data_IF_281538445773
#
_entry.id   IF_281538445773
#
_cell.length_a   1.000
_cell.length_b   1.000
_cell.length_c   1.000
_cell.angle_alpha   90.00
_cell.angle_beta   90.00
_cell.angle_gamma   90.00
#
_symmetry.space_group_name_H-M   'P 1'
#
loop_
_entity.id
_entity.type
_entity.pdbx_description
1 polymer ?
#
# COMPACT_ATOMS: atom_id res chain seq x y z
N UNK A 1 -36.25 22.86 5.49
CA UNK A 1 -35.74 22.51 4.25
C UNK A 1 -34.06 22.82 3.90
N UNK A 2 -33.36 22.25 5.09
CA UNK A 2 -31.45 22.47 5.12
C UNK A 2 -30.93 22.15 3.88
N UNK A 3 -30.85 22.27 3.05
CA UNK A 3 -30.33 21.84 1.73
C UNK A 3 -28.96 21.47 1.64
N UNK A 4 -28.91 19.99 1.95
CA UNK A 4 -27.34 19.64 1.16
C UNK A 4 -27.00 20.54 0.07
N UNK A 5 -26.06 21.25 -0.03
CA UNK A 5 -25.08 21.60 -1.03
C UNK A 5 -23.35 20.93 -0.55
N UNK A 6 -23.86 19.67 -1.10
CA UNK A 6 -22.05 18.65 -0.78
C UNK A 6 -21.46 19.61 -1.42
N UNK A 7 -20.50 19.70 -1.11
CA UNK A 7 -19.01 20.60 -1.22
C UNK A 7 -18.13 20.35 -2.79
N UNK A 8 -18.84 21.08 -3.86
CA UNK A 8 -18.85 20.94 -5.44
C UNK A 8 -17.08 21.29 -5.57
N UNK A 9 -16.26 20.54 -5.87
CA UNK A 9 -14.87 20.85 -6.07
C UNK A 9 -15.16 21.45 -7.46
N UNK A 10 -13.94 22.62 -7.10
CA UNK A 10 -14.04 24.01 -8.37
C UNK A 10 -12.94 23.83 -8.73
N UNK A 11 -12.91 23.65 -10.33
CA UNK A 11 -11.70 23.22 -10.87
C UNK A 11 -11.19 24.64 -11.41
N UNK A 12 -11.80 25.91 -11.56
CA UNK A 12 -11.75 27.12 -11.79
C UNK A 12 -12.61 28.49 -11.34
N UNK A 13 -12.20 29.25 -10.87
CA UNK A 13 -13.42 30.48 -10.69
C UNK A 13 -13.01 31.77 -11.70
N UNK A 14 -13.62 31.78 -12.47
CA UNK A 14 -13.97 33.31 -12.83
C UNK A 14 -15.30 34.17 -12.20
N UNK A 15 -14.33 35.08 -12.21
CA UNK A 15 -15.18 36.71 -11.28
C UNK A 15 -15.51 38.04 -12.04
N UNK A 16 -15.98 38.81 -11.59
CA UNK A 16 -16.12 39.91 -11.74
C UNK A 16 -14.71 41.40 -11.47
N UNK A 17 -14.06 41.80 -12.06
CA UNK A 17 -13.72 42.58 -10.24
C UNK A 17 -14.24 43.52 -10.28
N UNK A 18 -15.55 44.42 -10.41
CA UNK A 18 -16.46 44.96 -9.52
C UNK A 18 -17.75 43.95 -9.35
N UNK A 19 -17.91 43.77 -8.10
CA UNK A 19 -19.38 43.14 -7.85
C UNK A 19 -19.73 43.72 -6.35
N UNK A 20 -21.15 44.09 -6.48
CA UNK A 20 -22.22 44.53 -5.25
C UNK A 20 -21.35 44.18 -3.72
N UNK A 21 -20.93 44.86 -3.01
CA UNK A 21 -20.09 44.82 -1.73
C UNK A 21 -19.15 43.72 -1.42
N UNK A 22 -18.11 43.33 -2.73
CA UNK A 22 -16.62 42.73 -2.94
C UNK A 22 -16.01 43.20 -4.25
N UNK A 23 -14.64 43.15 -3.92
CA UNK A 23 -13.98 43.12 -5.73
C UNK A 23 -13.27 41.59 -5.73
N UNK A 24 -13.16 41.67 -6.97
CA UNK A 24 -12.89 40.30 -7.40
C UNK A 24 -11.18 39.78 -6.95
N UNK A 25 -10.70 40.64 -6.73
CA UNK A 25 -9.04 40.59 -5.95
C UNK A 25 -9.54 40.47 -4.49
N UNK A 26 -10.46 40.76 -3.58
CA UNK A 26 -10.63 40.30 -2.30
C UNK A 26 -11.25 39.00 -2.57
N UNK A 27 -11.83 38.45 -3.19
CA UNK A 27 -12.84 36.94 -3.58
C UNK A 27 -11.54 36.49 -4.14
N UNK A 28 -9.96 37.11 -4.67
CA UNK A 28 -9.04 35.78 -5.20
C UNK A 28 -8.14 35.96 -3.77
N UNK A 29 -8.24 36.88 -2.74
CA UNK A 29 -7.67 36.27 -1.53
C UNK A 29 -8.08 35.37 -0.63
N UNK A 30 -8.78 35.46 -0.43
CA UNK A 30 -9.88 34.50 0.41
C UNK A 30 -9.64 32.80 -0.52
N UNK A 31 -9.89 32.83 -1.80
CA UNK A 31 -9.78 31.86 -2.40
C UNK A 31 -8.53 31.07 -1.93
N UNK A 32 -7.53 32.09 -2.03
CA UNK A 32 -5.74 31.50 -2.04
C UNK A 32 -5.48 31.58 -0.77
N UNK A 33 -6.33 31.75 0.25
CA UNK A 33 -6.19 31.11 1.71
C UNK A 33 -6.52 29.85 2.07
N UNK A 34 -7.38 29.62 0.67
CA UNK A 34 -7.87 28.20 0.88
C UNK A 34 -7.28 27.01 0.15
N UNK A 35 -7.11 27.55 -1.53
CA UNK A 35 -7.13 26.90 -2.27
C UNK A 35 -5.46 27.41 -3.17
N UNK A 36 -4.65 27.68 -2.63
CA UNK A 36 -3.24 28.35 -3.07
C UNK A 36 -3.39 28.27 -4.47
N UNK A 37 -3.24 27.24 -5.23
CA UNK A 37 -3.10 27.24 -6.19
C UNK A 37 -4.39 26.64 -7.56
N UNK A 38 -5.28 27.47 -6.79
CA UNK A 38 -7.04 27.11 -7.70
C UNK A 38 -6.91 28.20 -9.12
N UNK A 39 -6.89 27.42 -9.78
CA UNK A 39 -7.06 28.50 -11.04
C UNK A 39 -8.32 30.02 -11.16
N UNK A 40 -7.30 31.29 -11.19
CA UNK A 40 -8.59 32.31 -10.91
C UNK A 40 -8.68 33.36 -12.16
N UNK A 41 -9.45 33.02 -13.05
CA UNK A 41 -9.51 34.26 -13.83
C UNK A 41 -10.62 35.40 -13.77
N UNK A 42 -10.07 36.84 -13.84
CA UNK A 42 -10.72 37.90 -14.10
C UNK A 42 -11.17 38.41 -15.36
N UNK A 43 -13.03 38.52 -15.28
CA UNK A 43 -13.17 38.72 -16.34
C UNK A 43 -14.01 40.02 -15.66
N UNK A 44 -13.60 41.08 -16.85
CA UNK A 44 -14.72 42.18 -16.01
C UNK A 44 -14.55 43.36 -17.11
N UNK A 45 -16.15 44.14 -17.22
CA UNK A 45 -16.18 45.06 -18.31
C UNK A 45 -15.22 46.32 -18.33
N UNK A 46 -14.47 46.58 -17.62
CA UNK A 46 -13.74 47.97 -17.55
C UNK A 46 -12.23 47.21 -17.79
N UNK A 47 -11.57 47.51 -18.88
CA UNK A 47 -10.06 47.73 -18.90
C UNK A 47 -9.36 49.31 -19.10
N UNK A 48 -9.46 49.22 -17.84
CA UNK A 48 -8.31 50.40 -17.19
C UNK A 48 -6.60 49.86 -17.03
N UNK A 49 -5.78 49.98 -17.83
CA UNK A 49 -4.31 49.81 -17.41
C UNK A 49 -4.15 49.61 -15.83
N UNK A 50 -4.58 50.17 -15.12
CA UNK A 50 -4.55 50.23 -13.57
C UNK A 50 -5.21 48.99 -13.01
N UNK A 51 -6.00 48.44 -13.56
CA UNK A 51 -6.82 47.24 -13.25
C UNK A 51 -5.66 46.18 -14.05
N UNK A 52 -5.27 46.43 -14.81
CA UNK A 52 -4.55 45.10 -15.25
C UNK A 52 -3.58 45.22 -14.36
N UNK A 53 -2.81 46.24 -14.01
CA UNK A 53 -1.50 46.17 -13.21
C UNK A 53 -2.12 45.18 -11.89
N UNK A 54 -2.63 46.12 -11.46
CA UNK A 54 -3.43 45.48 -9.82
C UNK A 54 -3.71 43.72 -10.23
N UNK A 55 -4.35 43.37 -10.92
CA UNK A 55 -4.95 41.83 -11.08
C UNK A 55 -3.50 41.40 -11.31
N UNK A 56 -2.51 41.51 -12.10
CA UNK A 56 -0.94 41.23 -12.09
C UNK A 56 -0.48 41.03 -11.32
N UNK A 57 -0.26 42.06 -10.22
CA UNK A 57 0.27 42.20 -9.30
C UNK A 57 -0.30 41.07 -7.84
N UNK A 58 -1.18 41.00 -7.97
CA UNK A 58 -2.01 39.89 -7.07
C UNK A 58 -2.28 38.31 -7.52
N UNK A 59 -1.36 37.88 -8.50
CA UNK A 59 -1.15 36.58 -9.15
C UNK A 59 -2.53 35.92 -9.34
N UNK A 60 -3.43 36.50 -10.39
CA UNK A 60 -4.41 36.38 -11.08
C UNK A 60 -4.02 34.91 -12.32
N UNK A 61 -4.47 33.98 -12.29
CA UNK A 61 -4.19 33.49 -13.97
C UNK A 61 -4.37 33.83 -14.96
N UNK A 62 -5.50 34.36 -15.05
CA UNK A 62 -5.35 35.55 -16.16
C UNK A 62 -6.72 37.02 -15.86
N UNK A 63 -6.71 37.67 -17.28
CA UNK A 63 -7.74 38.46 -17.07
C UNK A 63 -7.31 38.54 -17.97
N UNK A 64 -9.03 38.95 -18.37
CA UNK A 64 -10.11 38.99 -19.90
C UNK A 64 -10.64 40.08 -19.60
N UNK A 65 -10.93 40.97 -20.40
CA UNK A 65 -12.02 42.06 -20.88
C UNK A 65 -13.21 41.63 -21.10
N UNK A 66 -14.41 41.37 -20.65
CA UNK A 66 -16.12 41.41 -20.70
C UNK A 66 -16.31 42.30 -22.17
N UNK A 67 -16.09 41.44 -23.37
CA UNK A 67 -17.15 41.81 -24.18
C UNK A 67 -18.22 40.78 -25.02
N UNK A 68 -19.34 40.83 -24.57
CA UNK A 68 -20.18 39.88 -24.82
C UNK A 68 -20.26 39.47 -26.53
N UNK A 69 -18.90 38.91 -27.01
CA UNK A 69 -19.45 38.65 -28.38
C UNK A 69 -19.04 37.22 -28.46
N UNK A 70 -19.52 36.55 -29.18
CA UNK A 70 -19.65 35.21 -29.22
C UNK A 70 -17.49 34.95 -29.31
N UNK A 71 -16.80 35.29 -29.98
CA UNK A 71 -15.40 35.16 -30.16
C UNK A 71 -14.82 35.27 -28.81
N UNK A 72 -15.33 35.87 -27.67
CA UNK A 72 -14.46 36.23 -26.75
C UNK A 72 -14.89 35.18 -25.58
N UNK A 73 -16.13 35.07 -26.19
CA UNK A 73 -17.12 33.68 -25.09
C UNK A 73 -16.09 32.21 -25.38
N UNK A 74 -15.45 32.23 -26.27
CA UNK A 74 -15.15 31.06 -27.08
C UNK A 74 -13.51 31.46 -26.60
N UNK A 75 -13.13 32.34 -26.73
CA UNK A 75 -11.61 32.95 -25.68
C UNK A 75 -11.56 32.56 -24.38
N UNK A 76 -12.57 33.23 -23.28
CA UNK A 76 -12.63 32.33 -22.15
C UNK A 76 -12.74 30.81 -21.97
N UNK A 77 -14.04 30.90 -22.45
CA UNK A 77 -13.60 28.90 -22.00
C UNK A 77 -12.29 28.30 -22.96
N UNK A 78 -11.23 28.34 -24.18
CA UNK A 78 -10.43 28.11 -24.31
C UNK A 78 -9.30 28.06 -22.95
N UNK A 79 -9.58 29.44 -22.63
CA UNK A 79 -8.85 29.92 -21.28
C UNK A 79 -8.79 29.25 -20.23
N UNK A 80 -10.20 29.11 -19.97
CA UNK A 80 -10.97 27.92 -18.59
C UNK A 80 -10.16 26.62 -18.87
N UNK A 81 -10.33 26.31 -20.02
CA UNK A 81 -9.75 24.94 -20.50
C UNK A 81 -8.03 24.89 -20.10
N UNK A 82 -7.60 25.80 -20.60
CA UNK A 82 -6.14 25.52 -20.95
C UNK A 82 -5.62 26.16 -18.85
N UNK A 83 -6.10 26.74 -18.71
CA UNK A 83 -5.66 26.61 -16.80
C UNK A 83 -6.06 25.53 -16.04
N UNK A 84 -7.38 24.75 -16.46
CA UNK A 84 -7.91 23.88 -15.18
C UNK A 84 -6.42 22.43 -15.90
N UNK A 85 -6.54 22.52 -17.36
CA UNK A 85 -5.84 21.18 -17.78
C UNK A 85 -4.04 21.22 -17.11
N UNK A 86 -3.56 22.52 -16.90
CA UNK A 86 -2.43 23.25 -16.57
C UNK A 86 -1.73 22.75 -15.06
N UNK A 87 -3.31 23.39 -14.43
CA UNK A 87 -3.15 22.74 -12.93
C UNK A 87 -3.23 21.51 -12.76
N UNK A 88 -4.08 20.30 -13.44
CA UNK A 88 -4.33 19.45 -13.03
C UNK A 88 -2.99 18.55 -13.26
N UNK A 89 -2.60 18.53 -14.81
CA UNK A 89 -0.87 18.64 -15.14
C UNK A 89 -0.02 18.32 -13.88
N UNK A 90 -0.01 19.71 -13.53
CA UNK A 90 0.76 20.05 -12.06
C UNK A 90 0.82 19.09 -10.94
N UNK A 91 -0.97 19.20 -10.60
CA UNK A 91 -1.36 18.14 -9.21
C UNK A 91 -0.88 16.96 -9.63
N UNK A 92 -1.38 15.94 -10.82
CA UNK A 92 -0.70 14.61 -11.40
C UNK A 92 0.62 14.64 -10.91
N UNK A 93 1.54 15.55 -11.93
CA UNK A 93 3.09 15.60 -11.69
C UNK A 93 3.43 15.85 -9.94
N UNK A 94 2.88 16.35 -9.30
CA UNK A 94 3.41 16.20 -7.91
C UNK A 94 3.04 15.28 -7.06
N UNK A 95 1.51 14.83 -7.51
CA UNK A 95 1.27 13.72 -6.58
C UNK A 95 1.97 12.34 -7.12
N UNK A 96 2.55 11.78 -8.55
CA UNK A 96 3.38 11.06 -8.97
C UNK A 96 4.82 10.94 -8.82
N UNK A 97 5.40 12.40 -8.15
CA UNK A 97 6.50 12.99 -7.68
C UNK A 97 6.43 12.31 -5.47
N UNK A 98 5.38 12.92 -5.45
CA UNK A 98 4.91 12.54 -3.79
C UNK A 98 4.70 10.82 -3.62
N UNK A 99 3.89 10.10 -4.73
CA UNK A 99 4.05 8.70 -4.93
C UNK A 99 4.98 7.72 -5.03
N UNK A 100 6.19 8.60 -5.69
CA UNK A 100 7.66 7.92 -5.85
C UNK A 100 8.53 8.42 -4.47
N UNK A 101 8.32 9.07 -4.17
CA UNK A 101 9.39 9.58 -2.74
C UNK A 101 8.16 8.72 -1.79
N UNK A 102 7.39 8.54 -1.73
CA UNK A 102 6.76 7.74 -0.40
C UNK A 102 6.90 6.25 -0.25
N UNK A 103 6.97 5.80 -1.82
CA UNK A 103 7.98 4.37 -2.28
C UNK A 103 9.02 4.38 -1.55
N UNK A 104 10.01 5.54 -1.91
CA UNK A 104 10.94 5.98 -1.64
C UNK A 104 11.33 5.61 -0.30
N UNK A 105 11.01 7.27 0.34
CA UNK A 105 11.21 7.40 1.81
C UNK A 105 10.44 6.28 3.18
N UNK A 106 9.85 4.96 2.68
CA UNK A 106 9.74 4.22 3.50
C UNK A 106 10.19 2.61 3.18
N UNK A 107 11.32 2.83 2.17
CA UNK A 107 12.23 1.49 1.34
C UNK A 107 13.41 2.67 1.32
N UNK A 108 15.03 2.80 2.50
CA UNK A 108 16.24 2.83 1.90
C UNK A 108 16.61 1.64 1.18
N UNK A 109 16.51 1.49 -0.29
CA UNK A 109 16.48 0.17 -0.91
C UNK A 109 17.79 1.14 -1.08
N UNK A 110 19.06 -0.20 -0.81
CA UNK A 110 20.21 0.16 -1.32
C UNK A 110 20.85 0.42 -2.77
N UNK A 111 21.44 0.86 -3.56
CA UNK A 111 21.94 1.07 -5.00
C UNK A 111 23.72 1.16 -5.32
N UNK A 112 23.46 0.21 -6.27
CA UNK A 112 24.83 -0.08 -6.56
C UNK A 112 24.66 -0.17 -8.48
N UNK A 113 25.50 0.14 -8.76
CA UNK A 113 25.61 -0.19 -10.35
C UNK A 113 27.32 -1.02 -11.10
N UNK A 114 26.99 -1.96 -11.52
CA UNK A 114 28.03 -2.95 -12.61
C UNK A 114 28.39 -2.31 -13.69
N UNK A 115 29.42 -2.34 -13.90
CA UNK A 115 29.90 -2.82 -15.53
C UNK A 115 29.61 -3.98 -15.90
N UNK A 116 29.87 -4.30 -17.12
CA UNK A 116 30.23 -5.60 -18.10
C UNK A 116 31.15 -6.58 -17.38
N UNK A 117 32.09 -6.05 -16.53
CA UNK A 117 32.69 -7.05 -15.78
C UNK A 117 31.85 -7.34 -14.58
N UNK A 118 31.03 -6.76 -13.90
CA UNK A 118 30.77 -6.60 -12.77
C UNK A 118 31.72 -6.31 -11.65
N UNK A 119 31.78 -5.26 -12.38
CA UNK A 119 32.82 -3.98 -11.39
C UNK A 119 32.08 -2.66 -11.06
N UNK A 120 32.33 -2.79 -9.29
CA UNK A 120 31.10 -1.98 -8.93
C UNK A 120 31.69 -0.04 -9.22
N UNK A 121 30.81 0.40 -10.14
CA UNK A 121 31.24 1.68 -10.36
C UNK A 121 30.48 2.83 -9.87
N UNK A 122 29.32 2.28 -9.23
CA UNK A 122 28.39 3.24 -8.28
C UNK A 122 28.00 2.44 -7.34
N UNK A 123 28.09 3.07 -6.26
CA UNK A 123 27.18 2.68 -4.99
C UNK A 123 27.35 3.86 -3.94
N UNK A 124 25.59 3.87 -3.53
CA UNK A 124 25.08 4.98 -2.39
C UNK A 124 25.61 4.69 -0.73
N UNK A 125 25.15 5.35 -0.11
CA UNK A 125 25.82 5.30 1.32
C UNK A 125 25.09 3.76 2.43
N UNK A 126 23.83 3.56 1.53
CA UNK A 126 22.72 2.66 2.20
C UNK A 126 23.60 1.07 2.08
N UNK A 127 24.30 0.93 0.56
CA UNK A 127 24.65 -0.29 -0.15
C UNK A 127 26.12 -0.62 0.81
N UNK A 128 26.83 0.57 0.94
CA UNK A 128 28.28 0.38 1.22
C UNK A 128 27.78 0.37 2.98
N UNK A 129 26.78 0.27 3.47
CA UNK A 129 26.47 -0.05 4.70
C UNK A 129 26.19 -1.31 4.40
N UNK A 130 25.37 -1.60 4.06
CA UNK A 130 24.57 -3.13 3.97
C UNK A 130 25.52 -4.23 3.49
N UNK A 131 26.75 -3.35 2.28
CA UNK A 131 27.80 -4.43 1.94
C UNK A 131 28.83 -4.43 2.93
N UNK A 132 28.73 -3.70 4.26
CA UNK A 132 29.48 -4.14 5.58
C UNK A 132 31.15 -3.34 4.94
N UNK A 133 31.59 -2.27 4.13
CA UNK A 133 32.30 -1.83 3.63
C UNK A 133 32.40 -0.60 3.34
N UNK A 134 33.40 0.04 3.18
CA UNK A 134 33.92 1.93 3.19
C UNK A 134 33.21 1.68 1.78
N UNK A 135 32.35 2.59 1.50
CA UNK A 135 32.24 3.28 -0.01
C UNK A 135 33.69 3.02 -0.86
N UNK A 136 34.45 3.88 -0.58
CA UNK A 136 35.95 4.54 -1.01
C UNK A 136 36.95 3.29 -1.25
N UNK A 137 36.64 1.91 -0.72
CA UNK A 137 37.22 0.77 -0.72
C UNK A 137 36.43 0.04 -1.67
N UNK A 138 35.01 0.00 -2.05
CA UNK A 138 34.18 -0.66 -2.82
C UNK A 138 34.40 -0.37 -3.91
N UNK A 139 34.42 1.13 -4.72
CA UNK A 139 34.48 1.37 -5.71
C UNK A 139 35.47 0.71 -6.64
N UNK A 140 35.59 0.38 -7.38
CA UNK A 140 36.06 -0.16 -8.83
C UNK A 140 36.64 -1.45 -8.55
N UNK A 141 35.84 -1.92 -7.15
CA UNK A 141 36.42 -3.50 -7.18
C UNK A 141 35.21 -4.34 -7.87
N UNK A 142 35.65 -5.73 -8.42
CA UNK A 142 34.64 -6.42 -8.50
C UNK A 142 33.64 -6.95 -7.39
N UNK A 143 32.12 -7.36 -7.61
CA UNK A 143 31.78 -7.44 -6.57
C UNK A 143 31.82 -8.63 -6.35
N UNK A 144 32.07 -9.48 -7.03
CA UNK A 144 32.55 -11.04 -7.03
C UNK A 144 33.40 -11.15 -6.09
N UNK A 145 34.76 -10.35 -6.03
CA UNK A 145 35.78 -10.55 -4.88
C UNK A 145 35.66 -9.77 -3.82
N UNK A 146 34.79 -8.62 -3.94
CA UNK A 146 33.70 -8.13 -2.40
C UNK A 146 32.74 -9.48 -2.03
N UNK A 147 32.39 -9.79 -2.59
CA UNK A 147 31.22 -11.09 -2.20
C UNK A 147 31.46 -12.36 -2.41
N UNK A 148 32.46 -13.29 -2.47
CA UNK A 148 33.63 -14.42 -2.69
C UNK A 148 32.36 -15.49 -2.72
N UNK A 149 31.49 -15.63 -1.20
CA UNK A 149 30.50 -16.86 -0.77
C UNK A 149 29.37 -16.52 -1.84
N UNK A 150 28.92 -15.13 -2.54
CA UNK A 150 28.08 -14.64 -3.98
C UNK A 150 28.05 -15.56 -5.12
N UNK A 151 29.25 -16.14 -5.28
CA UNK A 151 29.32 -16.70 -6.67
C UNK A 151 28.63 -18.02 -6.25
N UNK A 152 28.70 -18.80 -7.49
CA UNK A 152 27.49 -20.28 -7.52
C UNK A 152 26.31 -19.81 -6.90
N UNK A 153 25.94 -18.34 -6.27
CA UNK A 153 24.31 -18.34 -5.60
C UNK A 153 23.33 -18.26 -6.47
N UNK A 154 22.36 -17.69 -6.05
CA UNK A 154 21.30 -16.68 -7.03
C UNK A 154 21.28 -15.63 -7.36
N UNK A 155 22.28 -14.88 -6.88
CA UNK A 155 22.94 -13.81 -6.89
C UNK A 155 23.63 -13.81 -8.28
N UNK A 156 24.59 -14.22 -8.41
CA UNK A 156 25.44 -14.44 -9.63
C UNK A 156 24.21 -14.99 -10.69
N UNK A 157 23.89 -16.29 -10.88
CA UNK A 157 22.87 -16.73 -11.39
C UNK A 157 22.15 -15.79 -12.27
N UNK A 158 20.98 -14.94 -11.19
CA UNK A 158 20.02 -14.25 -11.52
C UNK A 158 20.93 -12.80 -12.59
N UNK A 159 22.00 -12.32 -12.05
CA UNK A 159 22.54 -10.79 -12.64
C UNK A 159 22.79 -11.74 -13.80
N UNK A 160 23.61 -12.24 -14.06
CA UNK A 160 23.88 -13.18 -15.32
C UNK A 160 22.93 -13.34 -16.81
N UNK A 161 21.39 -13.23 -15.84
CA UNK A 161 20.24 -13.53 -16.85
C UNK A 161 19.61 -12.26 -17.17
N UNK A 162 20.40 -11.70 -16.12
CA UNK A 162 19.62 -10.45 -16.80
C UNK A 162 20.02 -9.55 -17.88
N UNK A 163 21.33 -9.69 -17.62
CA UNK A 163 22.45 -9.24 -18.79
C UNK A 163 22.36 -10.03 -19.80
N UNK A 164 22.03 -11.23 -20.35
CA UNK A 164 22.13 -12.37 -21.21
C UNK A 164 20.93 -11.95 -22.16
N UNK A 165 19.47 -11.83 -20.76
CA UNK A 165 18.17 -11.92 -21.53
C UNK A 165 17.75 -10.39 -22.21
N UNK A 166 18.32 -9.35 -21.59
CA UNK A 166 18.35 -8.16 -21.22
C UNK A 166 17.01 -7.53 -20.83
N UNK A 167 16.54 -7.97 -19.93
CA UNK A 167 15.57 -8.18 -18.99
C UNK A 167 15.95 -8.08 -17.51
N UNK A 168 15.01 -7.06 -16.70
CA UNK A 168 14.65 -7.09 -15.11
C UNK A 168 14.87 -8.22 -14.83
N UNK A 169 15.48 -8.49 -13.41
CA UNK A 169 15.04 -9.26 -12.48
C UNK A 169 14.85 -8.87 -11.09
N UNK A 170 13.94 -9.77 -10.39
CA UNK A 170 13.55 -9.62 -9.07
C UNK A 170 13.22 -10.67 -8.37
N UNK A 171 13.98 -10.97 -7.23
CA UNK A 171 14.24 -11.99 -6.31
C UNK A 171 14.41 -11.73 -4.94
N UNK A 172 14.09 -12.81 -3.98
CA UNK A 172 14.63 -12.59 -2.44
C UNK A 172 15.35 -13.87 -2.28
N UNK A 173 16.38 -13.23 -1.69
CA UNK A 173 17.14 -14.87 -1.09
C UNK A 173 17.77 -14.43 0.03
N UNK A 174 18.18 -15.51 1.31
CA UNK A 174 18.81 -15.32 2.11
C UNK A 174 20.96 -15.14 1.94
N UNK A 175 21.77 -14.23 2.59
CA UNK A 175 23.12 -14.22 2.30
C UNK A 175 23.34 -14.64 3.26
N UNK A 176 23.91 -15.99 3.80
CA UNK A 176 24.47 -16.66 5.15
C UNK A 176 25.30 -15.82 5.91
N UNK A 177 26.42 -14.86 4.97
CA UNK A 177 27.23 -14.54 5.76
C UNK A 177 26.92 -12.95 6.80
N UNK A 178 25.81 -12.82 6.10
CA UNK A 178 25.35 -11.26 7.00
C UNK A 178 24.21 -11.94 7.59
N UNK A 179 23.75 -13.28 7.66
CA UNK A 179 22.61 -13.56 8.04
C UNK A 179 21.03 -12.89 7.56
N UNK A 180 21.29 -12.12 6.30
CA UNK A 180 20.37 -11.32 5.98
C UNK A 180 19.34 -11.75 4.63
N UNK A 181 18.32 -11.81 5.06
CA UNK A 181 17.79 -11.77 4.00
C UNK A 181 17.23 -10.70 2.90
N UNK A 182 17.54 -10.72 1.66
CA UNK A 182 17.76 -9.51 0.88
C UNK A 182 16.50 -9.77 -0.02
N UNK A 183 15.36 -8.32 -0.42
CA UNK A 183 15.24 -8.34 -1.58
C UNK A 183 15.90 -7.65 -3.17
N UNK A 184 16.28 -8.38 -3.70
CA UNK A 184 17.32 -7.85 -4.80
C UNK A 184 16.58 -8.03 -6.36
N UNK A 185 16.38 -6.59 -6.81
CA UNK A 185 15.96 -6.16 -8.13
C UNK A 185 17.32 -5.29 -8.85
N UNK A 186 17.26 -6.29 -10.43
CA UNK A 186 18.70 -6.15 -11.59
C UNK A 186 17.98 -5.62 -12.23
N UNK A 187 18.90 -4.53 -12.94
CA UNK A 187 18.40 -4.00 -14.39
C UNK A 187 19.62 -3.53 -14.95
N UNK A 188 19.21 -4.49 -16.62
CA UNK A 188 20.30 -3.88 -17.27
C UNK A 188 20.44 -2.32 -17.72
N UNK A 189 21.52 -1.82 -17.84
CA UNK A 189 21.53 -0.79 -18.11
C UNK A 189 22.74 -0.43 -19.29
N UNK A 190 23.34 0.74 -20.23
CA UNK A 190 24.24 0.89 -20.92
C UNK A 190 25.37 0.96 -19.97
N UNK A 191 25.78 -0.29 -20.41
CA UNK A 191 27.34 -0.66 -19.95
C UNK A 191 27.24 -1.79 -18.65
N UNK A 192 26.29 -2.86 -18.24
CA UNK A 192 26.19 -3.52 -17.43
C UNK A 192 24.97 -3.69 -16.71
N UNK A 193 25.06 -3.18 -15.19
CA UNK A 193 23.99 -3.64 -14.63
C UNK A 193 23.42 -2.87 -13.49
N UNK A 194 21.93 -2.38 -13.19
CA UNK A 194 21.93 -1.18 -11.71
C UNK A 194 21.14 -2.04 -10.98
N UNK A 195 21.71 -2.50 -9.86
CA UNK A 195 21.27 -3.32 -8.77
C UNK A 195 20.55 -2.54 -7.48
N UNK A 196 19.35 -2.85 -6.97
CA UNK A 196 18.68 -2.46 -5.76
C UNK A 196 18.58 -3.57 -4.85
N UNK A 197 19.02 -3.40 -3.78
CA UNK A 197 18.64 -4.62 -2.43
C UNK A 197 18.55 -3.99 -1.15
N UNK A 198 17.59 -5.05 -0.48
CA UNK A 198 17.29 -4.49 0.64
C UNK A 198 17.45 -5.64 1.60
N UNK A 199 17.25 -5.51 2.88
CA UNK A 199 17.40 -6.26 4.42
C UNK A 199 15.95 -5.94 4.55
N UNK A 200 15.14 -7.40 4.03
CA UNK A 200 13.81 -7.93 4.25
C UNK A 200 13.55 -9.15 5.77
N UNK A 201 15.13 -9.09 6.31
CA UNK A 201 15.13 -9.74 7.58
C UNK A 201 13.82 -10.02 8.36
N UNK A 202 13.71 -8.52 8.85
CA UNK A 202 12.39 -8.63 9.84
C UNK A 202 11.31 -8.77 9.40
N UNK A 203 11.08 -8.41 8.30
CA UNK A 203 9.65 -9.13 7.92
C UNK A 203 9.54 -10.30 7.35
N UNK A 204 10.80 -10.76 7.04
CA UNK A 204 10.71 -12.52 7.16
C UNK A 204 10.67 -13.31 8.17
N UNK A 205 10.92 -12.82 9.59
CA UNK A 205 10.90 -13.12 10.51
C UNK A 205 9.82 -13.11 10.89
N UNK A 206 8.71 -11.85 10.76
CA UNK A 206 7.58 -11.84 11.42
C UNK A 206 6.61 -12.82 10.47
N UNK A 207 7.05 -12.95 9.29
CA UNK A 207 5.96 -13.86 8.41
C UNK A 207 6.44 -15.49 8.81
N UNK A 208 7.30 -15.72 9.50
CA UNK A 208 7.74 -17.26 9.86
C UNK A 208 6.80 -17.07 11.07
N UNK A 209 7.15 -16.30 11.72
CA UNK A 209 6.37 -16.41 13.59
C UNK A 209 4.87 -16.10 13.57
N UNK A 210 4.55 -15.51 12.10
CA UNK A 210 2.96 -15.71 11.80
C UNK A 210 2.63 -17.24 11.06
N UNK A 211 3.14 -17.70 10.13
CA UNK A 211 3.12 -19.22 9.62
C UNK A 211 3.19 -19.99 10.72
N UNK A 212 4.34 -19.74 11.91
CA UNK A 212 4.60 -21.51 13.12
C UNK A 212 3.53 -21.16 14.10
N UNK A 213 2.80 -19.68 14.35
CA UNK A 213 1.42 -19.34 15.11
C UNK A 213 0.66 -20.38 14.44
N UNK A 214 0.24 -19.80 12.90
CA UNK A 214 -1.08 -20.29 12.47
C UNK A 214 -0.75 -22.13 12.39
N UNK A 215 0.49 -23.02 11.91
CA UNK A 215 0.79 -23.99 12.21
C UNK A 215 0.23 -24.44 14.23
N UNK A 216 0.76 -23.98 15.00
CA UNK A 216 0.19 -24.32 15.72
C UNK A 216 -0.72 -24.14 16.37
N UNK A 217 -2.06 -23.19 16.04
CA UNK A 217 -3.18 -23.26 15.66
C UNK A 217 -4.36 -24.36 15.44
N UNK A 218 -3.50 -24.43 14.00
CA UNK A 218 -4.60 -25.67 12.95
C UNK A 218 -4.29 -27.27 13.99
N UNK A 219 -3.06 -26.90 14.76
CA UNK A 219 -2.46 -28.53 15.46
C UNK A 219 -3.86 -28.10 16.71
N UNK A 220 -4.22 -27.64 17.64
CA UNK A 220 -4.80 -27.63 18.12
C UNK A 220 -5.97 -27.68 17.97
N UNK A 221 -6.57 -27.23 16.65
CA UNK A 221 -8.05 -27.64 16.13
C UNK A 221 -8.73 -28.80 15.80
N UNK A 222 -7.56 -29.57 15.11
CA UNK A 222 -7.34 -30.99 14.28
C UNK A 222 -7.56 -31.69 15.99
N UNK A 223 -6.59 -31.18 17.09
CA UNK A 223 -7.45 -32.05 18.07
C UNK A 223 -8.18 -32.21 18.94
N UNK A 224 -8.97 -30.80 18.62
CA UNK A 224 -10.41 -30.76 19.23
C UNK A 224 -11.11 -31.29 18.44
N UNK A 225 -10.87 -31.05 16.93
CA UNK A 225 -12.49 -32.19 16.33
C UNK A 225 -12.36 -33.80 16.41
N UNK A 226 -11.34 -34.15 16.82
CA UNK A 226 -10.65 -35.63 17.11
C UNK A 226 -11.73 -36.09 18.03
N UNK A 227 -11.36 -34.95 19.41
CA UNK A 227 -11.65 -35.31 20.33
C UNK A 227 -13.43 -35.15 20.70
N UNK A 228 -13.97 -33.75 19.99
CA UNK A 228 -15.64 -33.59 19.78
C UNK A 228 -15.93 -35.10 18.43
N UNK A 229 -15.02 -35.43 17.70
CA UNK A 229 -15.94 -36.87 17.40
C UNK A 229 -15.79 -38.30 18.32
N UNK A 230 -15.04 -38.12 18.68
CA UNK A 230 -14.85 -39.10 20.07
C UNK A 230 -16.22 -39.25 20.76
N UNK A 231 -16.29 -38.19 21.17
CA UNK A 231 -17.27 -37.46 22.17
C UNK A 231 -18.77 -38.37 21.39
N UNK A 232 -19.14 -37.56 19.96
CA UNK A 232 -20.48 -37.89 19.76
C UNK A 232 -20.50 -39.69 19.51
N UNK A 233 -19.38 -40.46 18.87
CA UNK A 233 -19.34 -41.73 18.96
C UNK A 233 -19.87 -42.53 20.07
N UNK A 234 -19.03 -42.14 21.44
CA UNK A 234 -19.78 -42.07 22.50
C UNK A 234 -21.19 -42.15 23.01
N UNK A 235 -21.68 -40.73 22.53
CA UNK A 235 -22.76 -40.79 22.83
C UNK A 235 -24.05 -41.56 21.40
N UNK A 236 -23.35 -42.05 20.46
CA UNK A 236 -24.46 -42.75 19.61
C UNK A 236 -24.27 -44.18 20.35
N UNK A 237 -22.96 -44.63 20.75
CA UNK A 237 -22.73 -45.91 21.46
C UNK A 237 -23.76 -46.03 22.41
N UNK A 238 -23.84 -44.97 23.31
CA UNK A 238 -24.38 -45.16 25.18
C UNK A 238 -25.87 -45.09 24.37
N UNK A 239 -26.73 -44.38 23.61
CA UNK A 239 -28.38 -44.80 23.22
C UNK A 239 -28.45 -45.87 22.51
N UNK A 240 -27.29 -46.27 21.82
CA UNK A 240 -27.81 -47.66 21.12
C UNK A 240 -27.50 -48.86 22.40
N UNK A 241 -26.75 -48.73 23.25
CA UNK A 241 -27.04 -49.26 24.31
C UNK A 241 -28.06 -49.11 25.22
N UNK A 242 -28.66 -47.95 25.60
CA UNK A 242 -30.16 -48.01 26.01
C UNK A 242 -31.06 -48.53 25.33
N UNK A 243 -31.21 -48.15 24.00
CA UNK A 243 -32.21 -48.86 23.24
C UNK A 243 -32.08 -50.61 22.98
N UNK A 244 -30.80 -50.91 23.07
CA UNK A 244 -30.56 -52.58 23.03
C UNK A 244 -31.03 -53.43 24.52
N UNK A 245 -31.02 -52.13 25.38
CA UNK A 245 -30.92 -52.94 27.00
C UNK A 245 -32.35 -53.48 27.41
N UNK A 246 -32.84 -55.03 27.82
CA UNK A 246 -33.97 -55.62 27.73
C UNK A 246 -33.83 -55.84 29.19
N UNK A 247 -33.24 -55.06 29.55
CA UNK A 247 -33.36 -55.59 31.47
C UNK A 247 -34.40 -55.30 32.19
N UNK A 248 -35.01 -56.00 32.90
CA UNK A 248 -36.09 -55.45 33.74
C UNK A 248 -35.30 -55.38 35.44
N UNK A 249 -36.17 -53.71 36.06
CA UNK A 249 -36.23 -53.84 37.41
C UNK A 249 -35.16 -53.79 38.18
N UNK A 250 -33.94 -54.00 37.83
CA UNK A 250 -32.97 -53.72 38.75
C UNK A 250 -31.43 -52.94 38.20
N UNK A 251 -31.95 -52.52 37.46
CA UNK A 251 -31.22 -51.54 36.90
C UNK A 251 -31.27 -50.04 36.47
N UNK A 252 -32.43 -49.75 36.84
CA UNK A 252 -32.74 -47.78 37.05
C UNK A 252 -31.78 -47.49 37.43
N UNK A 253 -31.10 -47.65 38.75
CA UNK A 253 -29.67 -47.02 38.82
C UNK A 253 -28.83 -46.95 38.10
N UNK A 254 -28.42 -47.93 37.00
CA UNK A 254 -27.27 -47.85 36.15
C UNK A 254 -28.19 -47.06 34.63
N UNK A 255 -28.94 -46.77 34.41
CA UNK A 255 -29.89 -46.47 33.58
C UNK A 255 -29.76 -44.75 33.82
N UNK A 256 -30.09 -44.53 35.19
CA UNK A 256 -30.07 -43.14 35.53
C UNK A 256 -28.42 -42.39 35.60
N UNK A 257 -27.52 -43.53 35.88
CA UNK A 257 -25.91 -43.16 35.66
C UNK A 257 -26.17 -43.08 34.40
N UNK A 258 -26.41 -43.68 33.45
CA UNK A 258 -26.10 -43.66 32.45
C UNK A 258 -26.66 -41.91 31.37
N UNK A 259 -28.06 -41.53 31.37
CA UNK A 259 -28.86 -40.59 31.18
C UNK A 259 -28.02 -39.52 31.96
N UNK A 260 -27.46 -39.36 33.26
CA UNK A 260 -26.78 -38.64 33.45
C UNK A 260 -25.62 -37.82 33.33
N UNK A 261 -24.49 -39.14 32.64
CA UNK A 261 -23.18 -38.86 32.12
C UNK A 261 -23.97 -38.25 30.77
N UNK A 262 -24.60 -38.85 29.84
CA UNK A 262 -24.94 -38.08 28.14
C UNK A 262 -25.33 -36.92 28.27
N UNK A 263 -26.42 -36.41 29.43
CA UNK A 263 -27.26 -35.06 29.93
C UNK A 263 -25.60 -34.20 30.08
N UNK A 264 -24.84 -34.27 30.74
CA UNK A 264 -23.95 -34.08 31.70
C UNK A 264 -22.44 -33.79 29.87
N UNK A 265 -23.04 -34.75 29.01
CA UNK A 265 -22.04 -34.17 28.01
C UNK A 265 -22.71 -33.18 26.82
N UNK A 266 -24.08 -33.18 26.65
CA UNK A 266 -24.88 -32.54 25.95
C UNK A 266 -24.55 -30.85 26.48
N UNK A 267 -24.17 -30.84 27.63
CA UNK A 267 -24.11 -29.53 28.21
C UNK A 267 -23.02 -28.88 28.15
N UNK A 268 -21.52 -29.90 27.82
CA UNK A 268 -20.39 -29.41 27.29
C UNK A 268 -20.10 -29.19 25.37
N UNK A 269 -21.31 -30.01 25.08
CA UNK A 269 -21.21 -29.49 23.46
C UNK A 269 -22.17 -28.48 23.21
N UNK A 270 -23.14 -27.92 24.10
CA UNK A 270 -23.74 -26.59 23.91
C UNK A 270 -22.50 -25.30 24.55
N UNK A 271 -21.20 -25.76 25.11
CA UNK A 271 -21.18 -24.47 25.42
C UNK A 271 -20.07 -24.30 24.76
N UNK A 272 -19.50 -25.53 23.38
CA UNK A 272 -18.59 -25.29 22.22
C UNK A 272 -18.97 -24.70 21.32
N UNK A 273 -20.47 -24.49 21.07
CA UNK A 273 -21.05 -23.89 19.65
C UNK A 273 -22.03 -22.59 19.86
N UNK A 274 -21.53 -21.25 20.01
CA UNK A 274 -21.82 -19.93 20.64
C UNK A 274 -22.60 -19.75 19.51
N UNK A 275 -23.33 -20.33 18.25
CA UNK A 275 -23.82 -19.71 17.35
C UNK A 275 -25.40 -19.78 17.38
N UNK A 276 -25.92 -20.88 17.97
CA UNK A 276 -27.17 -21.49 18.29
C UNK A 276 -28.44 -20.99 19.28
N UNK A 277 -27.85 -19.66 19.12
CA UNK A 277 -29.32 -19.06 20.39
C UNK A 277 -29.47 -17.70 19.17
N UNK A 278 -29.80 -17.98 17.96
CA UNK A 278 -30.52 -16.84 17.49
C UNK A 278 -31.63 -17.97 16.43
N UNK A 279 -32.74 -18.95 17.12
CA UNK A 279 -33.98 -18.96 16.53
C UNK A 279 -34.58 -19.61 17.47
N UNK A 280 -34.98 -18.56 18.58
CA UNK A 280 -36.15 -19.25 19.04
C UNK A 280 -36.97 -17.45 18.93
#
# INVERSE_FOLDING_TARGET
>A
MSTRLESIAVDCVVSDYKMPGTDGLDLLERCREREPHLPFILFTSKGSEDVAVEAINADVTDYLQKDLSPEQLTFLANRIENAVAEQRAREAAEATVQHLRHIHDRVSDAYLGLDDASTITYLDEDAARLLQGDREALLGEPLWDVLPEAVDSPFEAQFERALENDTSVDFETHYEPFDTWFDVRAFPADGGLSVYFRDVTERKRLESAVEDREGELREVVTALEEMGGHSKMLFETAETAEAECTCGAHDDELLAGLRKLIGGLDTLASMADPDDEESG
#
